data_IF_474386435419
#
_entry.id   IF_474386435419
#
_cell.length_a   1.000
_cell.length_b   1.000
_cell.length_c   1.000
_cell.angle_alpha   90.00
_cell.angle_beta   90.00
_cell.angle_gamma   90.00
#
_symmetry.space_group_name_H-M   'P 1'
#
loop_
_entity.id
_entity.type
_entity.pdbx_description
1 polymer ?
#
# COMPACT_ATOMS: atom_id res chain seq x y z
N UNK A 1 -8.16 -20.15 16.73
CA UNK A 1 -9.39 -18.98 16.81
C UNK A 1 -10.62 -19.28 16.17
N UNK A 2 -11.81 -19.00 16.40
CA UNK A 2 -12.78 -19.14 15.62
C UNK A 2 -12.85 -18.95 14.01
N UNK A 3 -13.68 -19.50 13.42
CA UNK A 3 -14.07 -19.05 12.11
C UNK A 3 -14.36 -17.84 11.89
N UNK A 4 -15.24 -17.46 12.84
CA UNK A 4 -16.13 -15.90 12.44
C UNK A 4 -14.48 -15.00 12.69
N UNK A 5 -13.58 -15.23 14.23
CA UNK A 5 -13.00 -14.44 14.03
C UNK A 5 -11.73 -14.69 13.02
N UNK A 6 -11.44 -15.42 12.38
CA UNK A 6 -10.38 -15.52 11.22
C UNK A 6 -11.62 -14.62 10.04
N UNK A 7 -12.48 -14.42 9.83
CA UNK A 7 -13.23 -14.04 8.54
C UNK A 7 -13.43 -12.69 9.06
N UNK A 8 -13.12 -12.31 10.51
CA UNK A 8 -13.17 -10.60 10.50
C UNK A 8 -11.95 -9.67 10.72
N UNK A 9 -11.09 -11.22 10.98
CA UNK A 9 -9.20 -10.69 10.41
C UNK A 9 -9.11 -10.62 9.34
N UNK A 10 -9.41 -11.25 8.90
CA UNK A 10 -9.24 -11.61 7.08
C UNK A 10 -9.69 -10.05 6.49
N UNK A 11 -11.12 -9.91 6.87
CA UNK A 11 -11.59 -8.61 6.38
C UNK A 11 -10.82 -7.50 6.55
N UNK A 12 -10.54 -7.50 7.35
CA UNK A 12 -9.54 -6.22 8.51
C UNK A 12 -8.20 -5.80 7.32
N UNK A 13 -7.71 -7.24 7.00
CA UNK A 13 -6.87 -7.38 6.32
C UNK A 13 -6.73 -6.51 5.04
N UNK A 14 -7.72 -7.32 4.27
CA UNK A 14 -8.30 -7.00 2.91
C UNK A 14 -8.37 -5.47 3.04
N UNK A 15 -9.42 -4.96 3.91
CA UNK A 15 -9.37 -3.19 3.65
C UNK A 15 -8.11 -2.93 4.02
N UNK A 16 -6.76 -3.58 4.73
CA UNK A 16 -5.70 -2.50 4.89
C UNK A 16 -5.02 -2.50 3.39
N UNK A 17 -5.27 -3.70 2.72
CA UNK A 17 -4.02 -3.68 1.67
C UNK A 17 -5.41 -2.61 0.06
N UNK A 18 -6.22 -2.83 0.18
CA UNK A 18 -7.46 -1.46 -0.53
C UNK A 18 -6.58 -0.39 -0.23
N UNK A 19 -7.36 -0.42 1.35
CA UNK A 19 -5.93 1.26 1.53
C UNK A 19 -5.50 1.70 1.24
N UNK A 20 -4.33 0.76 1.62
CA UNK A 20 -2.26 1.26 0.84
C UNK A 20 -2.57 0.95 -1.05
N UNK A 21 -3.35 -0.14 -1.42
CA UNK A 21 -3.60 0.24 -2.86
C UNK A 21 -4.00 1.71 -3.31
N UNK A 22 -4.76 2.30 -2.36
CA UNK A 22 -5.36 3.61 -3.14
C UNK A 22 -4.81 4.80 -2.67
N UNK A 23 -4.15 4.66 -1.31
CA UNK A 23 -3.11 6.17 -1.05
C UNK A 23 -2.01 5.61 -1.94
N UNK A 24 -0.89 4.90 -2.71
CA UNK A 24 -0.31 4.66 -3.77
C UNK A 24 -0.67 4.93 -4.88
N UNK A 25 -1.88 5.08 -5.34
CA UNK A 25 -2.20 4.87 -6.87
C UNK A 25 -2.70 6.46 -6.83
N UNK A 26 -3.43 6.75 -5.98
CA UNK A 26 -3.97 8.20 -5.60
C UNK A 26 -2.76 9.58 -5.53
N UNK A 27 -1.10 8.84 -4.86
CA UNK A 27 -0.21 9.65 -4.72
C UNK A 27 0.60 9.31 -6.19
N UNK A 28 0.72 8.35 -6.57
CA UNK A 28 1.49 8.69 -8.12
C UNK A 28 0.91 9.66 -8.93
N UNK A 29 -0.85 9.19 -9.20
CA UNK A 29 -1.60 10.16 -9.93
C UNK A 29 -1.35 11.82 -9.83
N UNK A 30 -1.37 11.83 -8.36
CA UNK A 30 -1.17 13.62 -7.76
C UNK A 30 -0.04 14.01 -8.29
N UNK A 31 1.20 13.16 -8.17
CA UNK A 31 2.18 13.54 -8.66
C UNK A 31 3.12 13.76 -10.26
N UNK A 32 2.56 12.79 -10.86
CA UNK A 32 2.38 13.04 -12.14
C UNK A 32 2.56 14.19 -12.76
N UNK A 33 1.46 15.32 -12.49
CA UNK A 33 1.62 16.49 -12.80
C UNK A 33 3.02 17.33 -11.67
N UNK A 34 2.87 17.33 -10.83
CA UNK A 34 3.52 17.93 -10.11
C UNK A 34 4.94 17.50 -10.52
N UNK A 35 5.32 16.39 -11.11
CA UNK A 35 7.21 16.53 -11.51
C UNK A 35 7.21 16.58 -12.94
N UNK A 36 6.11 16.97 -14.10
CA UNK A 36 6.18 17.53 -15.31
C UNK A 36 6.36 19.13 -14.99
N UNK A 37 6.23 19.99 -13.96
CA UNK A 37 5.88 21.15 -13.49
C UNK A 37 7.62 21.09 -12.90
N UNK A 38 7.75 20.56 -12.27
CA UNK A 38 9.12 20.64 -11.26
C UNK A 38 10.50 19.88 -11.81
N UNK A 39 10.11 19.60 -12.84
CA UNK A 39 11.32 18.60 -13.70
C UNK A 39 12.41 19.74 -14.05
N UNK A 40 12.43 20.64 -14.37
CA UNK A 40 13.70 21.81 -14.56
C UNK A 40 14.55 22.02 -13.74
N UNK A 41 13.52 22.80 -12.50
CA UNK A 41 13.96 23.54 -11.44
C UNK A 41 14.17 22.97 -10.28
N UNK A 42 13.60 21.75 -9.63
CA UNK A 42 13.55 21.26 -8.19
C UNK A 42 14.00 19.83 -8.29
N UNK A 43 14.95 19.48 -8.29
CA UNK A 43 15.24 18.36 -8.32
C UNK A 43 15.23 17.91 -6.75
N UNK A 44 15.51 18.72 -5.64
CA UNK A 44 15.41 18.07 -4.65
C UNK A 44 14.03 17.83 -4.26
N UNK A 45 12.84 18.59 -5.29
CA UNK A 45 11.24 18.38 -4.88
C UNK A 45 11.06 16.87 -5.13
N UNK A 46 11.45 16.48 -6.38
CA UNK A 46 11.32 15.80 -6.89
C UNK A 46 11.68 14.22 -6.11
N UNK A 47 12.92 14.01 -5.97
CA UNK A 47 13.29 13.20 -4.48
C UNK A 47 12.01 12.96 -4.02
N UNK A 48 11.99 14.48 -2.80
CA UNK A 48 10.87 13.96 -2.06
C UNK A 48 9.74 13.27 -2.56
N UNK A 49 9.41 13.59 -3.69
CA UNK A 49 7.91 12.92 -4.24
C UNK A 49 8.51 11.47 -4.71
N UNK A 50 9.61 11.04 -4.92
CA UNK A 50 10.23 9.65 -5.20
C UNK A 50 9.89 9.11 -4.18
N UNK A 51 10.53 9.84 -2.82
CA UNK A 51 10.81 9.23 -1.18
C UNK A 51 9.33 8.70 -0.86
N UNK A 52 7.92 10.52 -1.42
CA UNK A 52 6.69 9.70 -0.67
C UNK A 52 6.01 8.65 -1.77
N UNK A 53 6.38 8.32 -2.90
CA UNK A 53 6.03 7.05 -3.54
C UNK A 53 6.21 5.51 -3.23
N UNK A 54 7.61 5.57 -2.78
CA UNK A 54 8.20 4.48 -2.31
C UNK A 54 7.92 4.14 -1.13
N UNK A 55 7.40 5.07 0.03
CA UNK A 55 7.18 4.67 1.22
C UNK A 55 5.39 3.86 0.93
N UNK A 56 4.56 4.48 0.13
CA UNK A 56 3.57 3.96 -0.35
C UNK A 56 3.19 2.93 -1.06
N UNK A 57 3.99 2.37 -1.79
CA UNK A 57 4.47 1.35 -2.06
C UNK A 57 5.17 0.19 -1.10
N UNK A 58 5.71 0.96 -0.53
CA UNK A 58 6.39 -0.11 0.99
C UNK A 58 5.46 -0.64 2.02
N UNK A 59 4.27 0.45 1.84
CA UNK A 59 3.37 0.64 3.32
C UNK A 59 2.50 -0.51 2.16
N UNK A 60 1.83 -0.30 0.74
CA UNK A 60 1.14 -1.44 0.14
C UNK A 60 1.53 -2.72 0.60
N UNK A 61 2.96 -3.10 -0.20
CA UNK A 61 3.51 -4.30 0.29
C UNK A 61 3.36 -5.15 1.53
N UNK A 62 3.87 -3.72 2.43
CA UNK A 62 3.53 -4.99 3.80
C UNK A 62 2.23 -5.22 4.25
N UNK A 63 1.05 -3.96 3.92
CA UNK A 63 -0.07 -4.75 3.94
C UNK A 63 -0.51 -5.66 3.29
N UNK A 64 -0.50 -5.88 2.12
CA UNK A 64 0.02 -7.58 1.24
C UNK A 64 0.41 -8.64 2.12
N UNK A 65 1.43 -8.70 2.39
CA UNK A 65 2.00 -9.55 3.19
C UNK A 65 1.71 -9.88 4.11
N UNK A 66 0.77 -9.21 5.28
CA UNK A 66 0.63 -9.62 6.71
C UNK A 66 -1.06 -10.02 5.98
N UNK A 67 -1.62 -9.40 5.22
CA UNK A 67 -2.52 -10.49 4.86
C UNK A 67 -3.00 -11.65 3.80
N UNK A 68 -1.66 -12.19 3.33
CA UNK A 68 -1.29 -13.49 3.12
C UNK A 68 -0.30 -13.85 4.00
N UNK A 69 0.14 -13.83 4.96
CA UNK A 69 1.10 -14.44 6.36
C UNK A 69 -0.45 -14.89 7.18
N UNK A 70 -1.47 -14.10 7.01
CA UNK A 70 -2.47 -14.42 8.13
C UNK A 70 -3.39 -15.34 7.09
N UNK A 71 -3.56 -15.40 6.21
CA UNK A 71 -4.85 -16.26 5.09
C UNK A 71 -3.80 -17.83 5.13
N UNK A 72 -2.49 -17.62 5.38
CA UNK A 72 -1.54 -19.15 5.18
C UNK A 72 -1.63 -19.29 6.52
N UNK A 73 -1.45 -18.87 7.81
CA UNK A 73 -1.42 -19.80 9.20
C UNK A 73 -2.93 -19.65 9.60
N UNK A 74 -4.19 -19.26 8.64
CA UNK A 74 -5.62 -19.82 9.86
C UNK A 74 -6.28 -20.43 8.43
N UNK A 75 -6.16 -19.93 7.10
CA UNK A 75 -7.52 -20.27 6.38
C UNK A 75 -6.57 -21.72 5.33
N UNK A 76 -5.11 -21.42 4.91
CA UNK A 76 -4.86 -22.79 4.08
C UNK A 76 -4.99 -23.96 4.84
N UNK A 77 -5.57 -25.26 4.24
CA UNK A 77 -5.79 -26.37 4.37
C UNK A 77 -4.29 -27.42 3.72
N UNK A 78 -4.39 -27.75 4.51
CA UNK A 78 -2.64 -29.18 3.39
C UNK A 78 -4.15 -30.16 3.05
#
# INVERSE_FOLDING_TARGET
MTERAIAVKLEEYRKAVVAALKERDTLKWANIDKRSMLREHYEAQLAILKHQEAEAQHKYANAKQAYRDFYRKHCKKD
#
